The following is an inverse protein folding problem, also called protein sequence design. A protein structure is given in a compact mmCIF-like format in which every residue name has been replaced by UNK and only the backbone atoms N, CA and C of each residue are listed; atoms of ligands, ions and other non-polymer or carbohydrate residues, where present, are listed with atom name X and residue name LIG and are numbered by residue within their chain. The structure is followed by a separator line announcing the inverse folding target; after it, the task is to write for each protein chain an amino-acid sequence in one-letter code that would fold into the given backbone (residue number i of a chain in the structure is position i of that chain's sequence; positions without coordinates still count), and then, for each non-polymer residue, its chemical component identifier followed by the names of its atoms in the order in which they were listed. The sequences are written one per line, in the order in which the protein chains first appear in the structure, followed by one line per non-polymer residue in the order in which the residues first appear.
data_IF_683651034854
#
_entry.id   IF_683651034854
#
_cell.length_a   1.000
_cell.length_b   1.000
_cell.length_c   1.000
_cell.angle_alpha   90.00
_cell.angle_beta   90.00
_cell.angle_gamma   90.00
#
_symmetry.space_group_name_H-M   'P 1'
#
loop_
_entity.id
_entity.type
_entity.pdbx_description
1 polymer ?
#
# COMPACT_ATOMS: atom_id res chain seq x y z
N UNK A 1 -15.27 -16.70 -53.44
CA UNK A 1 -14.55 -15.20 -53.73
C UNK A 1 -15.59 -14.61 -52.44
N UNK A 2 -14.76 -15.11 -50.76
CA UNK A 2 -15.17 -13.96 -49.79
C UNK A 2 -14.35 -13.07 -49.44
N UNK A 3 -14.21 -12.22 -50.35
CA UNK A 3 -13.47 -10.65 -49.17
C UNK A 3 -13.10 -10.88 -47.61
N UNK A 4 -12.44 -11.39 -46.79
CA UNK A 4 -12.15 -11.41 -45.53
C UNK A 4 -11.95 -9.56 -45.20
N UNK A 5 -12.76 -8.96 -44.52
CA UNK A 5 -12.53 -7.59 -44.07
C UNK A 5 -11.56 -7.63 -42.79
N UNK A 6 -10.04 -6.89 -43.19
CA UNK A 6 -9.70 -7.02 -41.97
C UNK A 6 -10.47 -6.05 -40.96
N UNK A 7 -10.57 -6.28 -39.58
CA UNK A 7 -10.74 -5.55 -38.41
C UNK A 7 -10.03 -4.48 -38.57
N UNK A 8 -10.87 -3.41 -38.44
CA UNK A 8 -10.24 -1.82 -37.88
C UNK A 8 -9.77 -1.89 -36.62
N UNK A 9 -8.29 -1.56 -36.57
CA UNK A 9 -8.05 -2.02 -35.21
C UNK A 9 -8.26 -0.47 -34.87
N UNK A 10 -9.25 -0.63 -33.33
CA UNK A 10 -9.22 0.16 -32.55
C UNK A 10 -8.98 0.73 -32.12
N UNK A 11 -7.53 1.59 -31.97
CA UNK A 11 -6.80 2.29 -31.41
C UNK A 11 -7.41 3.51 -30.42
N UNK A 12 -7.82 2.87 -29.19
CA UNK A 12 -7.83 4.08 -28.35
C UNK A 12 -6.73 4.66 -28.15
N UNK A 13 -6.33 5.66 -28.53
CA UNK A 13 -5.53 7.17 -28.35
C UNK A 13 -5.87 6.85 -26.83
N UNK A 14 -4.91 6.66 -26.13
CA UNK A 14 -4.31 6.93 -24.98
C UNK A 14 -3.84 8.17 -24.78
N UNK A 15 -4.45 9.48 -24.68
CA UNK A 15 -3.22 10.32 -24.72
C UNK A 15 -2.59 10.38 -23.45
N UNK A 16 -1.57 10.02 -23.53
CA UNK A 16 -0.16 10.11 -22.26
C UNK A 16 -0.22 11.42 -22.27
N UNK A 17 -0.20 12.08 -23.36
CA UNK A 17 0.11 13.84 -23.18
C UNK A 17 -0.78 14.67 -21.67
N UNK A 18 -1.47 13.78 -21.23
CA UNK A 18 -2.61 14.20 -20.43
C UNK A 18 -2.05 13.78 -18.76
N UNK A 19 -1.41 13.02 -19.17
CA UNK A 19 -0.01 12.82 -17.45
C UNK A 19 1.10 13.00 -17.74
N UNK A 20 0.94 14.54 -18.39
CA UNK A 20 2.25 15.46 -18.07
C UNK A 20 1.60 16.08 -16.76
N UNK A 21 2.43 15.31 -15.70
CA UNK A 21 2.37 15.79 -14.41
C UNK A 21 2.91 17.39 -14.29
N UNK A 22 2.22 18.64 -14.09
CA UNK A 22 2.39 19.51 -13.78
C UNK A 22 3.40 19.56 -12.64
N UNK A 23 4.63 20.28 -13.03
CA UNK A 23 5.08 20.75 -11.83
C UNK A 23 5.16 21.14 -10.19
N UNK A 24 3.52 21.84 -10.25
CA UNK A 24 2.84 21.67 -9.18
C UNK A 24 2.18 20.50 -9.14
N UNK A 25 1.98 19.17 -9.66
CA UNK A 25 1.57 18.35 -9.00
C UNK A 25 2.00 17.44 -7.68
N UNK A 26 3.45 17.68 -7.66
CA UNK A 26 3.90 16.94 -6.15
C UNK A 26 3.77 17.69 -5.25
N UNK A 27 3.88 18.74 -5.10
CA UNK A 27 3.98 19.80 -4.20
C UNK A 27 2.15 19.94 -3.91
N UNK A 28 1.55 20.00 -4.65
CA UNK A 28 -0.04 20.30 -4.70
C UNK A 28 -0.83 19.41 -4.18
N UNK A 29 -0.24 17.86 -4.49
CA UNK A 29 -0.98 17.01 -4.70
C UNK A 29 -0.70 15.56 -3.16
N UNK A 30 0.81 15.82 -2.78
CA UNK A 30 0.65 15.07 -1.31
C UNK A 30 0.63 16.54 -0.12
N UNK A 31 0.41 17.22 -0.21
CA UNK A 31 0.67 18.16 0.65
C UNK A 31 -0.97 18.71 0.69
N UNK A 32 -1.94 18.77 -0.40
CA UNK A 32 -3.38 19.33 -0.61
C UNK A 32 -3.30 20.70 -0.97
N UNK A 33 -4.35 20.82 -2.23
CA UNK A 33 -4.67 23.07 -2.29
C UNK A 33 -4.79 23.25 -0.90
N UNK A 34 -5.88 23.02 -0.23
CA UNK A 34 -6.13 23.74 0.97
C UNK A 34 -5.69 24.08 2.14
N UNK A 35 -4.50 23.88 2.63
CA UNK A 35 -3.84 23.77 3.65
C UNK A 35 -3.70 25.18 3.46
N UNK A 36 -4.74 26.69 3.68
CA UNK A 36 -4.21 27.90 3.67
C UNK A 36 -3.38 28.43 4.73
N UNK A 37 -2.53 28.91 4.06
CA UNK A 37 -0.84 29.39 5.00
C UNK A 37 -0.22 28.42 4.78
N UNK A 38 1.15 28.05 4.36
CA UNK A 38 2.13 27.68 4.22
C UNK A 38 2.96 27.69 5.62
N UNK A 39 2.41 27.17 6.51
CA UNK A 39 3.21 26.53 8.07
C UNK A 39 3.94 26.06 7.58
N UNK A 40 4.90 25.63 6.27
CA UNK A 40 5.77 24.74 6.35
C UNK A 40 6.98 25.63 5.63
N UNK A 41 6.61 27.63 5.64
CA UNK A 41 7.74 28.04 4.61
C UNK A 41 8.88 28.22 5.65
N UNK A 42 8.88 27.83 7.03
CA UNK A 42 9.52 27.97 7.70
C UNK A 42 10.75 26.57 8.23
N UNK A 43 11.57 26.43 7.56
CA UNK A 43 12.43 24.87 8.23
C UNK A 43 12.74 25.19 9.88
N UNK A 44 12.74 24.45 10.62
CA UNK A 44 12.93 24.45 11.80
C UNK A 44 14.24 23.89 12.73
N UNK A 45 15.17 23.64 11.41
CA UNK A 45 16.35 23.39 11.27
C UNK A 45 17.15 23.45 10.10
N UNK A 46 18.12 24.52 9.41
CA UNK A 46 18.63 24.55 8.33
C UNK A 46 20.37 24.56 8.78
N UNK A 47 20.56 22.87 7.80
CA UNK A 47 22.39 22.94 7.78
C UNK A 47 22.98 22.94 7.00
N UNK A 48 24.21 23.69 6.71
CA UNK A 48 24.92 23.71 5.75
C UNK A 48 25.54 22.54 5.58
N UNK A 49 25.45 22.41 4.63
CA UNK A 49 26.76 20.96 4.08
C UNK A 49 27.91 21.27 3.53
N UNK A 50 29.13 21.71 3.40
CA UNK A 50 29.93 22.42 2.83
C UNK A 50 30.61 21.81 1.49
N UNK A 51 30.56 20.81 1.97
CA UNK A 51 30.60 19.30 1.03
C UNK A 51 29.89 19.39 -0.49
N UNK A 52 28.76 19.36 -0.21
CA UNK A 52 27.96 19.43 -1.23
C UNK A 52 27.21 20.97 -1.66
N UNK A 53 27.85 21.86 -1.28
CA UNK A 53 26.88 23.44 -1.38
C UNK A 53 25.96 23.47 -1.49
N UNK A 54 24.66 22.73 -0.54
CA UNK A 54 23.51 22.72 -0.47
C UNK A 54 23.33 23.10 1.13
N UNK A 55 22.53 23.86 1.25
CA UNK A 55 21.73 23.37 2.95
C UNK A 55 20.95 22.56 3.14
N UNK A 56 20.68 21.77 4.51
CA UNK A 56 19.69 21.21 4.67
C UNK A 56 18.70 21.43 5.19
N UNK A 57 17.51 21.33 4.98
CA UNK A 57 16.30 21.86 5.90
C UNK A 57 15.69 20.56 6.40
N UNK A 58 15.03 20.55 7.57
CA UNK A 58 14.46 19.85 8.51
C UNK A 58 12.97 20.48 8.66
N UNK A 59 12.33 19.95 8.58
CA UNK A 59 10.74 20.20 8.31
C UNK A 59 9.69 19.43 9.87
N UNK A 60 9.03 20.14 10.39
CA UNK A 60 8.02 19.27 11.55
C UNK A 60 7.35 18.65 10.29
N UNK A 61 6.77 16.78 10.68
CA UNK A 61 5.76 16.50 9.89
C UNK A 61 4.27 16.90 9.80
N UNK A 62 3.55 17.09 9.10
CA UNK A 62 2.31 17.58 8.83
C UNK A 62 1.53 16.77 9.81
N UNK A 63 0.72 17.22 10.51
CA UNK A 63 0.25 16.65 11.34
C UNK A 63 -1.09 16.56 10.70
N UNK A 64 -1.81 17.57 9.97
CA UNK A 64 -2.83 17.42 9.32
C UNK A 64 -2.97 16.12 8.12
N UNK A 65 -1.79 15.81 7.38
CA UNK A 65 -1.34 14.88 7.07
C UNK A 65 -1.79 13.28 7.68
N UNK A 66 -0.97 13.21 8.55
CA UNK A 66 -1.15 12.34 9.42
C UNK A 66 -2.51 11.67 10.17
N UNK A 67 -2.92 13.09 9.99
CA UNK A 67 -4.53 12.66 10.76
C UNK A 67 -5.40 12.32 9.98
N UNK A 68 -5.31 12.68 8.52
CA UNK A 68 -6.48 12.00 7.50
C UNK A 68 -5.67 10.85 7.36
N UNK A 69 -4.67 10.04 7.33
CA UNK A 69 -3.78 9.12 6.92
C UNK A 69 -4.11 7.91 7.95
N UNK A 70 -4.95 8.26 9.30
CA UNK A 70 -5.31 7.33 10.27
C UNK A 70 -6.45 7.51 9.86
N UNK A 71 -7.41 8.60 10.17
CA UNK A 71 -8.62 8.56 9.79
C UNK A 71 -9.47 7.33 9.03
N UNK A 72 -8.32 7.66 7.51
CA UNK A 72 -8.34 6.79 6.34
C UNK A 72 -8.27 5.53 6.52
N UNK A 73 -6.79 4.80 7.77
CA UNK A 73 -7.37 3.85 7.90
C UNK A 73 -8.35 3.02 9.00
N UNK A 74 -8.59 4.01 9.88
CA UNK A 74 -9.20 3.47 10.89
C UNK A 74 -10.83 3.37 9.67
N UNK A 75 -11.54 4.49 9.25
CA UNK A 75 -12.64 3.76 8.21
C UNK A 75 -12.44 3.06 7.82
N UNK A 76 -11.18 1.88 6.64
CA UNK A 76 -11.09 1.04 6.07
C UNK A 76 -11.26 0.01 6.78
N UNK A 77 -10.58 -0.23 8.03
CA UNK A 77 -10.47 -1.24 8.84
C UNK A 77 -11.99 -1.58 9.72
N UNK A 78 -12.55 -0.16 9.79
CA UNK A 78 -14.39 -0.47 10.17
C UNK A 78 -15.10 -1.07 9.43
N UNK A 79 -14.66 -0.67 8.11
CA UNK A 79 -15.33 -1.62 6.64
C UNK A 79 -15.11 -2.64 6.26
N UNK A 80 -13.68 -2.96 6.80
CA UNK A 80 -13.46 -4.94 6.72
C UNK A 80 -13.87 -5.73 7.75
N UNK A 81 -14.26 -4.78 8.77
CA UNK A 81 -14.36 -5.40 10.23
C UNK A 81 -16.17 -5.92 9.62
N UNK A 82 -16.73 -5.06 9.53
CA UNK A 82 -17.92 -5.32 8.29
C UNK A 82 -17.97 -6.18 7.45
N UNK A 83 -16.99 -6.42 6.74
CA UNK A 83 -16.99 -7.40 5.30
C UNK A 83 -16.67 -8.59 5.94
N UNK A 84 -15.73 -8.73 6.76
CA UNK A 84 -15.29 -10.27 7.78
C UNK A 84 -16.54 -10.43 8.55
N UNK A 85 -17.59 -10.20 8.37
CA UNK A 85 -19.23 -10.73 9.26
C UNK A 85 -20.00 -11.30 8.10
N UNK A 86 -20.09 -10.31 7.12
CA UNK A 86 -20.96 -10.86 5.66
C UNK A 86 -20.10 -11.87 4.88
N UNK A 87 -18.91 -12.02 4.49
CA UNK A 87 -17.75 -13.16 3.99
C UNK A 87 -18.02 -14.05 4.78
N UNK A 88 -17.41 -14.19 6.08
CA UNK A 88 -17.49 -15.26 7.04
C UNK A 88 -18.74 -16.03 7.00
N UNK A 89 -19.90 -15.27 6.96
CA UNK A 89 -21.44 -15.79 7.47
C UNK A 89 -22.20 -16.34 6.01
N UNK A 90 -21.50 -15.45 5.02
CA UNK A 90 -22.62 -15.68 3.69
C UNK A 90 -21.44 -16.17 2.75
N UNK A 91 -20.43 -16.50 2.48
CA UNK A 91 -19.25 -17.18 1.74
C UNK A 91 -18.82 -18.05 2.46
N UNK A 92 -17.63 -17.97 3.81
CA UNK A 92 -17.03 -19.20 4.09
C UNK A 92 -18.42 -20.53 4.98
N UNK A 93 -19.45 -19.62 5.74
CA UNK A 93 -20.32 -21.12 6.09
C UNK A 93 -20.78 -21.50 5.01
N UNK A 94 -21.10 -21.32 3.86
CA UNK A 94 -21.61 -21.47 3.06
C UNK A 94 -21.34 -22.12 1.33
N UNK A 95 -19.81 -22.18 1.66
CA UNK A 95 -18.96 -22.42 0.11
C UNK A 95 -19.43 -23.57 -0.51
N UNK A 96 -19.26 -23.08 -1.46
CA UNK A 96 -19.78 -24.37 -2.67
C UNK A 96 -21.14 -24.32 -3.04
N UNK A 97 -21.93 -23.28 -2.23
CA UNK A 97 -23.21 -23.05 -2.85
C UNK A 97 -23.61 -21.67 -3.49
N UNK A 98 -24.18 -22.09 -4.44
CA UNK A 98 -24.40 -21.08 -5.46
C UNK A 98 -25.05 -19.23 -4.75
N UNK A 99 -25.39 -19.22 -3.90
CA UNK A 99 -25.57 -17.90 -3.20
C UNK A 99 -23.89 -17.35 -2.69
N UNK A 100 -23.09 -18.53 -2.18
CA UNK A 100 -21.80 -17.89 -1.00
C UNK A 100 -21.00 -17.69 -2.62
N UNK A 101 -21.07 -18.25 -3.73
CA UNK A 101 -20.40 -17.47 -5.12
C UNK A 101 -21.03 -16.23 -5.49
N UNK A 102 -22.21 -16.16 -5.43
CA UNK A 102 -22.93 -14.44 -5.81
C UNK A 102 -22.64 -13.52 -4.92
N UNK A 103 -22.89 -14.11 -3.32
CA UNK A 103 -22.31 -12.68 -2.47
C UNK A 103 -21.09 -12.75 -2.33
N UNK A 104 -20.01 -13.73 -2.75
CA UNK A 104 -18.44 -12.89 -2.90
C UNK A 104 -18.25 -12.22 -4.18
N UNK A 105 -18.67 -12.52 -5.28
CA UNK A 105 -18.66 -11.80 -6.60
C UNK A 105 -18.85 -10.52 -6.36
N UNK A 106 -20.62 -10.07 -5.67
CA UNK A 106 -21.63 -8.73 -5.33
C UNK A 106 -20.17 -8.13 -4.27
N UNK A 107 -19.55 -8.38 -3.34
CA UNK A 107 -18.58 -7.91 -2.93
C UNK A 107 -17.64 -7.83 -3.09
N UNK A 108 -16.93 -8.37 -4.17
CA UNK A 108 -15.55 -8.23 -4.86
C UNK A 108 -15.80 -6.60 -5.63
N UNK A 109 -16.97 -7.17 -6.47
CA UNK A 109 -17.63 -5.92 -7.31
C UNK A 109 -17.93 -4.53 -6.30
N UNK A 110 -18.16 -4.49 -5.37
CA UNK A 110 -18.42 -3.18 -4.05
C UNK A 110 -17.14 -2.98 -3.94
N UNK A 111 -16.04 -3.85 -4.00
CA UNK A 111 -14.78 -3.06 -3.69
C UNK A 111 -14.04 -2.76 -4.35
N UNK A 112 -14.49 -2.52 -5.58
CA UNK A 112 -13.95 -2.38 -6.75
C UNK A 112 -14.21 -0.60 -7.05
N UNK A 113 -15.82 -0.66 -6.86
CA UNK A 113 -16.21 1.03 -7.28
C UNK A 113 -16.20 1.64 -5.75
N UNK A 114 -16.47 0.68 -4.34
CA UNK A 114 -16.38 2.02 -3.08
C UNK A 114 -15.04 2.63 -2.98
N UNK A 115 -13.92 2.68 -3.52
CA UNK A 115 -12.92 3.46 -2.87
C UNK A 115 -13.44 5.15 -3.98
N UNK A 116 -13.26 4.59 -5.27
CA UNK A 116 -13.84 5.81 -5.96
C UNK A 116 -15.14 6.50 -5.55
N UNK A 117 -16.40 6.22 -5.33
CA UNK A 117 -17.39 6.22 -4.27
C UNK A 117 -16.84 6.95 -3.16
N UNK A 118 -16.16 6.85 -2.20
CA UNK A 118 -15.35 7.43 -0.95
C UNK A 118 -14.70 8.38 -1.26
N UNK A 119 -13.84 8.43 -1.74
CA UNK A 119 -12.83 9.47 -2.69
C UNK A 119 -13.68 10.41 -3.32
N UNK A 120 -14.66 10.31 -4.31
CA UNK A 120 -15.29 11.61 -4.60
C UNK A 120 -16.47 11.87 -3.38
N UNK A 121 -17.16 11.48 -2.71
CA UNK A 121 -17.93 12.13 -1.75
C UNK A 121 -17.31 12.56 -0.59
N UNK A 122 -16.19 12.26 -0.41
CA UNK A 122 -15.47 12.98 0.80
C UNK A 122 -14.23 13.85 0.36
N UNK A 123 -14.15 14.20 -1.06
CA UNK A 123 -13.37 15.25 -1.68
C UNK A 123 -12.29 15.16 -1.32
N UNK A 124 -11.76 13.83 -1.40
CA UNK A 124 -9.86 12.99 -0.95
C UNK A 124 -9.06 13.68 -2.10
N UNK A 125 -8.58 14.83 -1.75
CA UNK A 125 -7.43 15.21 -2.85
C UNK A 125 -6.22 14.35 -2.50
N UNK A 126 -5.73 14.56 -1.35
CA UNK A 126 -4.17 13.60 -0.97
C UNK A 126 -4.13 12.30 -1.57
N UNK A 127 -2.99 12.49 -2.60
CA UNK A 127 -2.63 11.23 -3.36
C UNK A 127 -2.91 9.86 -2.57
N UNK A 128 -1.75 9.87 -1.20
CA UNK A 128 -1.02 9.15 -0.14
C UNK A 128 -2.74 8.61 0.16
N UNK A 129 -3.73 9.26 0.62
CA UNK A 129 -5.11 9.03 0.92
C UNK A 129 -5.79 8.15 -0.13
N UNK A 130 -5.78 8.60 -0.93
CA UNK A 130 -6.46 7.96 -2.23
C UNK A 130 -5.89 6.69 -2.15
N UNK A 131 -4.31 6.48 -2.30
CA UNK A 131 -3.58 5.35 -2.32
C UNK A 131 -4.22 4.38 -1.49
N UNK A 132 -4.06 4.81 -0.20
CA UNK A 132 -4.31 3.87 0.61
C UNK A 132 -5.74 3.07 0.58
N UNK A 133 -6.58 4.07 0.50
CA UNK A 133 -8.12 3.54 0.10
C UNK A 133 -8.10 2.34 -0.70
N UNK A 134 -7.77 2.82 -1.95
CA UNK A 134 -7.56 1.91 -3.43
C UNK A 134 -6.55 0.83 -2.88
N UNK A 135 -5.44 0.70 -2.11
CA UNK A 135 -4.77 -0.28 -1.68
C UNK A 135 -5.82 -1.66 -0.79
N UNK A 136 -6.38 -0.98 0.41
CA UNK A 136 -7.04 -1.54 1.22
C UNK A 136 -8.26 -2.59 0.58
N UNK A 137 -9.17 -2.16 -0.36
CA UNK A 137 -10.45 -2.53 -1.15
C UNK A 137 -9.88 -3.87 -2.34
N UNK A 138 -8.21 -3.08 -2.63
CA UNK A 138 -7.97 -4.49 -3.69
C UNK A 138 -7.42 -5.79 -2.53
N UNK A 139 -6.99 -5.82 -1.29
CA UNK A 139 -6.78 -6.50 -0.78
C UNK A 139 -8.08 -7.37 -0.10
N UNK A 140 -9.31 -6.59 0.20
CA UNK A 140 -10.72 -7.28 0.77
C UNK A 140 -10.80 -8.11 -1.06
N UNK A 141 -10.92 -7.48 -1.83
CA UNK A 141 -11.12 -8.26 -3.20
C UNK A 141 -10.25 -9.95 -3.19
N UNK A 142 -8.96 -9.32 -2.96
CA UNK A 142 -8.36 -11.13 -2.81
C UNK A 142 -8.61 -11.80 -1.72
N UNK A 143 -8.92 -11.08 -0.62
CA UNK A 143 -9.40 -12.34 0.37
C UNK A 143 -10.59 -12.58 0.50
N UNK A 144 -11.63 -12.06 -0.17
CA UNK A 144 -12.89 -12.62 -0.94
C UNK A 144 -12.90 -13.37 -1.47
N UNK A 145 -11.81 -13.41 -2.45
CA UNK A 145 -11.51 -14.63 -3.54
C UNK A 145 -10.92 -15.74 -2.89
N UNK A 146 -10.15 -15.40 -1.95
CA UNK A 146 -9.12 -16.67 -1.26
C UNK A 146 -10.82 -17.34 -0.53
N UNK A 147 -11.92 -16.60 0.40
CA UNK A 147 -12.88 -17.02 0.65
C UNK A 147 -13.86 -17.95 -0.29
N UNK A 148 -13.81 -17.28 -1.04
CA UNK A 148 -14.85 -18.60 -2.29
C UNK A 148 -14.37 -19.54 -2.35
N UNK A 149 -13.23 -19.66 -2.90
CA UNK A 149 -12.15 -20.89 -3.26
C UNK A 149 -11.81 -21.81 -2.15
N UNK A 150 -11.61 -21.43 -1.50
CA UNK A 150 -11.64 -22.43 0.16
C UNK A 150 -10.07 -21.92 -0.27
N UNK A 151 -9.37 -21.11 0.17
CA UNK A 151 -7.94 -20.94 -0.38
C UNK A 151 -7.29 -20.08 1.55
N UNK A 152 -8.26 -19.40 1.63
CA UNK A 152 -8.15 -18.80 3.15
C UNK A 152 -7.39 -19.44 4.23
N UNK A 153 -6.44 -19.40 5.23
CA UNK A 153 -5.81 -20.07 5.94
C UNK A 153 -6.65 -20.33 7.24
N UNK A 154 -6.41 -21.85 7.18
CA UNK A 154 -6.92 -23.11 7.75
C UNK A 154 -7.54 -22.32 9.23
N UNK A 155 -6.32 -22.37 9.93
CA UNK A 155 -6.74 -22.04 11.47
C UNK A 155 -7.43 -20.49 11.52
N UNK A 156 -7.50 -19.23 10.38
CA UNK A 156 -8.52 -18.19 10.33
C UNK A 156 -9.91 -18.73 10.48
N UNK A 157 -9.96 -19.06 9.73
CA UNK A 157 -11.56 -19.89 9.46
C UNK A 157 -12.49 -20.29 10.85
N UNK A 158 -11.31 -21.35 11.65
CA UNK A 158 -12.07 -21.82 12.67
C UNK A 158 -12.41 -21.01 14.17
N UNK A 159 -12.24 -19.75 14.23
CA UNK A 159 -12.62 -18.51 14.90
C UNK A 159 -12.84 -17.13 14.41
N UNK A 160 -14.51 -16.97 14.64
CA UNK A 160 -14.82 -15.73 14.03
C UNK A 160 -14.08 -14.41 14.50
N UNK A 161 -12.97 -14.36 15.76
CA UNK A 161 -12.41 -13.35 15.98
C UNK A 161 -10.69 -13.81 15.33
N UNK A 162 -10.34 -14.69 15.12
CA UNK A 162 -9.03 -14.58 14.05
C UNK A 162 -9.47 -14.38 12.42
N UNK A 163 -10.79 -14.55 12.02
CA UNK A 163 -11.24 -13.77 10.83
C UNK A 163 -11.55 -12.81 10.68
N UNK A 164 -11.97 -12.33 11.67
CA UNK A 164 -12.12 -11.01 11.90
C UNK A 164 -10.68 -9.73 11.61
N UNK A 165 -9.67 -10.53 12.69
CA UNK A 165 -8.14 -9.86 12.19
C UNK A 165 -7.88 -9.97 11.04
N UNK A 166 -7.47 -11.14 10.56
CA UNK A 166 -7.17 -11.88 9.31
C UNK A 166 -7.87 -10.59 8.28
N UNK A 167 -9.25 -10.45 8.41
CA UNK A 167 -10.10 -9.93 7.56
C UNK A 167 -9.58 -8.49 7.22
N UNK A 168 -10.17 -7.73 8.16
CA UNK A 168 -10.38 -6.28 8.39
C UNK A 168 -9.16 -5.55 8.84
N UNK A 169 -7.82 -5.99 9.39
CA UNK A 169 -6.93 -5.23 8.73
C UNK A 169 -5.69 -5.49 7.86
N UNK A 170 -4.95 -4.96 6.87
CA UNK A 170 -4.29 -5.88 5.92
C UNK A 170 -2.71 -5.82 6.73
N UNK A 171 -2.54 -7.03 7.13
CA UNK A 171 -1.68 -7.71 7.75
C UNK A 171 -1.79 -9.36 8.04
N UNK A 172 -0.51 -9.94 7.70
CA UNK A 172 -1.12 -11.47 7.57
C UNK A 172 -0.89 -11.97 8.64
N UNK A 173 -1.69 -12.85 9.43
CA UNK A 173 -1.24 -13.40 10.89
C UNK A 173 -0.05 -14.40 10.68
N UNK A 174 0.41 -14.49 11.79
CA UNK A 174 1.62 -15.54 11.63
C UNK A 174 0.47 -16.73 12.64
N UNK A 175 0.77 -17.93 11.21
CA UNK A 175 0.20 -19.27 11.86
C UNK A 175 1.25 -20.08 12.28
N UNK A 176 0.97 -20.85 13.34
CA UNK A 176 2.01 -21.94 13.69
C UNK A 176 1.84 -23.16 12.92
N UNK A 177 2.86 -23.56 12.14
CA UNK A 177 2.87 -24.47 11.07
C UNK A 177 2.39 -25.74 11.01
N UNK A 178 2.54 -26.49 12.71
CA UNK A 178 2.17 -27.62 13.10
C UNK A 178 0.29 -27.64 13.70
N UNK A 179 0.03 -26.39 14.18
CA UNK A 179 -1.51 -26.08 14.32
C UNK A 179 -1.95 -25.45 13.81
N UNK A 180 -1.52 -25.06 12.70
CA UNK A 180 -2.22 -24.12 11.30
C UNK A 180 -3.41 -22.44 12.87
N UNK A 181 -3.04 -22.58 14.03
CA UNK A 181 -3.59 -21.43 14.70
C UNK A 181 -2.64 -19.94 15.06
N UNK A 182 -3.19 -19.01 14.99
CA UNK A 182 -2.59 -17.35 15.06
C UNK A 182 -1.47 -17.80 16.64
N UNK A 183 -0.35 -17.44 15.79
CA UNK A 183 0.81 -17.00 17.14
C UNK A 183 1.01 -15.62 17.99
N UNK A 184 0.85 -15.74 19.15
CA UNK A 184 0.46 -14.91 20.31
C UNK A 184 1.90 -14.13 20.09
N UNK A 185 2.09 -12.81 20.26
CA UNK A 185 2.77 -11.56 20.37
C UNK A 185 3.62 -12.11 21.32
N UNK A 186 4.64 -11.83 21.27
CA UNK A 186 5.44 -11.85 23.06
C UNK A 186 5.58 -10.21 23.57
N UNK A 187 5.55 -10.06 24.47
CA UNK A 187 6.35 -8.24 25.19
C UNK A 187 7.11 -8.04 24.48
N UNK A 188 8.29 -8.89 24.13
CA UNK A 188 9.74 -8.58 23.20
C UNK A 188 9.29 -7.94 22.03
N UNK A 189 8.32 -8.56 21.43
CA UNK A 189 7.82 -8.09 19.81
C UNK A 189 7.04 -7.20 19.56
N UNK A 190 6.22 -6.76 21.01
CA UNK A 190 5.47 -5.30 20.66
C UNK A 190 6.52 -4.64 20.93
N UNK A 191 7.35 -4.35 21.89
CA UNK A 191 8.05 -3.43 22.32
C UNK A 191 9.40 -3.04 20.68
N UNK A 192 9.72 -4.31 20.02
CA UNK A 192 10.47 -4.74 19.04
C UNK A 192 9.36 -3.79 17.64
N UNK A 193 8.13 -4.21 17.62
CA UNK A 193 7.41 -3.79 16.83
C UNK A 193 7.26 -2.02 16.76
N UNK A 194 7.53 -1.59 18.09
CA UNK A 194 7.09 0.18 18.51
C UNK A 194 7.96 0.51 18.51
N UNK A 195 9.29 0.09 18.39
CA UNK A 195 10.99 0.37 17.62
C UNK A 195 11.06 0.78 16.38
N UNK A 196 10.57 -0.53 15.76
CA UNK A 196 10.82 -0.40 13.86
C UNK A 196 9.52 0.55 13.52
N UNK A 197 8.22 1.14 14.17
CA UNK A 197 7.40 1.76 14.06
C UNK A 197 8.64 2.98 14.37
N UNK A 198 8.23 3.41 15.41
CA UNK A 198 8.95 4.88 15.69
C UNK A 198 10.14 5.10 14.64
N UNK A 199 11.11 4.46 14.41
CA UNK A 199 12.26 4.20 13.11
C UNK A 199 11.69 4.54 12.13
N UNK A 200 10.85 3.87 11.31
CA UNK A 200 10.23 4.09 10.16
C UNK A 200 9.73 5.81 10.04
N UNK A 201 8.81 5.78 11.25
CA UNK A 201 8.48 7.33 11.34
C UNK A 201 9.27 8.16 10.56
N UNK A 202 10.42 8.17 12.18
CA UNK A 202 11.80 9.41 11.96
C UNK A 202 12.24 9.17 10.67
N UNK A 203 12.87 8.06 10.11
CA UNK A 203 13.32 8.17 8.82
C UNK A 203 12.57 8.70 7.57
N UNK A 204 11.04 8.65 7.60
CA UNK A 204 9.70 8.95 6.10
C UNK A 204 9.88 10.57 6.83
N UNK A 205 10.25 10.90 8.03
CA UNK A 205 10.37 12.50 8.39
C UNK A 205 11.50 13.20 7.78
N UNK A 206 12.85 12.38 8.14
CA UNK A 206 14.05 13.03 7.20
C UNK A 206 13.87 12.86 5.63
N UNK A 207 13.20 11.96 5.48
CA UNK A 207 13.17 11.62 3.83
C UNK A 207 12.13 12.68 3.22
N UNK A 208 11.00 13.14 3.79
CA UNK A 208 10.16 14.46 3.52
C UNK A 208 11.12 15.44 4.00
N UNK A 209 11.87 15.94 4.81
CA UNK A 209 12.66 17.15 4.95
C UNK A 209 13.62 17.41 3.81
N UNK A 210 14.13 16.26 3.30
CA UNK A 210 15.17 16.20 2.83
C UNK A 210 14.51 16.21 1.07
N UNK A 211 13.76 16.04 1.02
CA UNK A 211 12.47 15.57 -0.64
C UNK A 211 11.95 16.81 -0.88
N UNK A 212 10.92 17.29 0.16
CA UNK A 212 9.91 18.44 -0.56
C UNK A 212 10.55 19.76 -0.53
N UNK A 213 11.48 20.53 -0.37
CA UNK A 213 12.14 21.49 -1.16
C UNK A 213 12.81 20.87 -2.85
N UNK A 214 12.76 20.00 -2.95
CA UNK A 214 13.48 19.53 -4.33
C UNK A 214 12.20 19.11 -5.18
N UNK A 215 10.95 19.65 -4.78
CA UNK A 215 9.82 18.97 -5.54
C UNK A 215 10.04 17.39 -5.36
N UNK A 216 10.87 16.54 -5.14
CA UNK A 216 10.89 14.90 -4.37
C UNK A 216 11.62 14.38 -5.70
N UNK A 217 12.25 15.75 -6.55
CA UNK A 217 13.70 15.25 -7.44
C UNK A 217 14.43 15.84 -6.91
N UNK A 218 16.14 15.40 -5.89
CA UNK A 218 16.66 16.07 -5.60
C UNK A 218 18.06 16.16 -6.54
N UNK A 219 18.14 15.11 -7.45
CA UNK A 219 18.99 15.62 -8.40
C UNK A 219 18.59 15.81 -9.76
N UNK A 220 19.13 16.31 -10.33
CA UNK A 220 18.95 17.22 -11.98
C UNK A 220 19.21 16.39 -12.91
N UNK A 221 18.25 15.91 -13.80
CA UNK A 221 18.22 14.79 -14.93
C UNK A 221 17.09 14.32 -15.78
N UNK A 222 15.64 15.14 -14.94
CA UNK A 222 14.61 14.17 -15.67
C UNK A 222 14.56 14.11 -17.20
N UNK A 223 14.43 13.09 -17.62
CA UNK A 223 14.39 13.29 -19.44
C UNK A 223 13.45 14.33 -19.60
N UNK A 224 13.50 15.12 -20.77
CA UNK A 224 12.44 15.53 -21.75
C UNK A 224 12.06 14.76 -22.09
N UNK A 225 10.19 14.97 -22.54
CA UNK A 225 9.41 14.42 -23.35
C UNK A 225 9.87 14.43 -24.76
N UNK A 226 10.28 13.14 -25.27
CA UNK A 226 10.23 12.53 -26.61
C UNK A 226 12.14 12.39 -26.89
N UNK A 227 12.72 12.38 -25.37
CA UNK A 227 14.52 12.02 -25.09
C UNK A 227 14.23 10.83 -25.22
N UNK A 228 15.67 10.38 -26.22
CA UNK A 228 16.23 9.58 -26.51
C UNK A 228 15.82 8.27 -25.47
N UNK A 229 15.95 7.05 -24.99
CA UNK A 229 16.09 6.01 -24.19
C UNK A 229 16.77 6.05 -23.14
N UNK A 230 18.18 6.23 -23.61
CA UNK A 230 19.47 6.44 -23.19
C UNK A 230 19.24 7.71 -21.50
N UNK A 231 18.31 8.39 -21.95
CA UNK A 231 18.19 9.90 -21.02
C UNK A 231 17.67 9.32 -19.67
N UNK A 232 16.58 8.23 -19.84
CA UNK A 232 16.27 7.44 -18.72
C UNK A 232 17.58 6.95 -18.29
N UNK A 233 18.62 6.54 -18.59
CA UNK A 233 19.61 5.90 -17.91
C UNK A 233 20.55 7.14 -17.16
N UNK A 234 20.58 8.58 -17.45
CA UNK A 234 21.47 9.58 -16.65
C UNK A 234 20.96 8.90 -14.95
N UNK A 235 22.05 8.86 -14.76
CA UNK A 235 22.26 9.02 -13.00
C UNK A 235 21.63 9.88 -12.35
N UNK A 236 20.86 11.17 -12.23
CA UNK A 236 20.35 11.41 -11.57
C UNK A 236 19.12 11.54 -11.77
N UNK A 237 18.87 11.01 -12.82
CA UNK A 237 17.06 10.15 -12.92
C UNK A 237 16.95 8.80 -12.07
N UNK A 238 17.89 7.75 -12.49
CA UNK A 238 18.22 6.68 -11.73
C UNK A 238 18.10 7.08 -9.98
N UNK A 239 18.76 8.21 -9.47
CA UNK A 239 18.65 8.67 -8.26
C UNK A 239 17.34 8.84 -8.05
N UNK A 240 16.97 9.82 -8.17
CA UNK A 240 15.47 10.22 -8.32
C UNK A 240 14.62 9.26 -8.09
N UNK A 241 14.51 8.17 -9.12
CA UNK A 241 13.70 7.12 -9.03
C UNK A 241 13.99 5.80 -8.14
N UNK A 242 15.15 5.66 -7.69
CA UNK A 242 16.10 5.55 -6.62
C UNK A 242 15.18 5.51 -5.26
N UNK A 243 15.31 6.73 -4.95
CA UNK A 243 15.06 7.62 -3.74
C UNK A 243 13.19 7.44 -3.58
N UNK A 244 12.36 7.75 -4.96
CA UNK A 244 11.07 7.88 -4.72
C UNK A 244 10.89 6.40 -4.72
N UNK A 245 11.58 5.22 -5.19
CA UNK A 245 11.13 3.75 -4.94
C UNK A 245 11.48 3.76 -3.14
N UNK A 246 12.23 3.96 -2.27
CA UNK A 246 12.77 4.18 -1.26
C UNK A 246 11.91 4.61 -0.57
N UNK A 247 11.39 6.14 -0.57
CA UNK A 247 10.57 6.42 0.40
C UNK A 247 8.96 6.01 0.03
N UNK A 248 8.88 5.29 -0.79
CA UNK A 248 8.00 4.03 -1.02
C UNK A 248 7.61 3.18 -0.28
N UNK A 249 8.98 2.62 -0.19
CA UNK A 249 8.98 1.25 0.41
C UNK A 249 8.85 1.56 2.31
N UNK A 250 9.73 2.67 2.45
CA UNK A 250 9.67 3.14 3.82
C UNK A 250 7.68 3.59 4.21
N UNK A 251 7.49 4.19 3.48
CA UNK A 251 5.47 4.04 3.50
C UNK A 251 5.04 3.03 3.85
N UNK A 252 5.09 1.99 3.07
CA UNK A 252 4.95 0.79 3.18
C UNK A 252 5.23 0.04 4.45
N UNK A 253 6.39 0.12 5.08
CA UNK A 253 6.70 -0.61 6.24
C UNK A 253 6.25 0.10 7.28
N UNK A 254 6.42 1.23 7.54
CA UNK A 254 5.87 2.59 8.74
C UNK A 254 4.32 1.92 8.32
N UNK A 255 3.81 2.57 7.47
CA UNK A 255 2.19 1.27 7.49
C UNK A 255 1.80 0.48 7.57
N UNK A 256 2.76 -1.01 7.15
CA UNK A 256 3.27 -2.43 8.12
C UNK A 256 3.25 -2.25 9.37
N UNK A 257 4.23 -1.66 10.09
CA UNK A 257 4.23 -1.97 11.61
C UNK A 257 3.13 -1.26 12.47
N UNK A 258 2.94 -0.06 11.54
CA UNK A 258 1.41 0.77 12.83
C UNK A 258 0.40 -0.38 12.51
N UNK A 259 -0.13 -1.09 11.55
CA UNK A 259 -1.09 -2.31 11.40
C UNK A 259 -0.44 -3.29 12.39
N UNK A 260 0.52 -3.49 12.45
CA UNK A 260 1.36 -4.98 13.20
C UNK A 260 1.18 -4.52 14.92
N UNK A 261 1.02 -3.07 15.21
CA UNK A 261 0.95 -2.49 16.59
C UNK A 261 -0.38 -2.50 16.57
N UNK A 262 -1.72 -1.82 16.35
CA UNK A 262 -2.44 -2.28 16.09
C UNK A 262 -3.23 -3.52 16.62
N UNK A 263 -2.34 -4.50 15.76
CA UNK A 263 -3.08 -6.12 15.90
C UNK A 263 -2.88 -6.45 17.40
N UNK A 264 -1.09 -6.24 17.58
CA UNK A 264 -0.55 -6.91 18.47
C UNK A 264 -0.91 -6.65 19.77
N UNK A 265 -1.30 -4.62 20.09
CA UNK A 265 -2.02 -3.79 21.15
C UNK A 265 -3.17 -4.91 21.59
N UNK A 266 -4.25 -5.04 20.55
CA UNK A 266 -5.52 -5.16 20.29
C UNK A 266 -5.71 -6.46 20.57
N UNK A 267 -4.96 -7.27 19.68
CA UNK A 267 -5.83 -8.92 19.83
C UNK A 267 -4.46 -9.67 20.42
N UNK A 268 -3.25 -9.29 21.02
CA UNK A 268 -2.40 -9.71 21.16
C UNK A 268 -1.51 -10.92 20.25
N UNK A 269 -1.95 -10.89 18.77
CA UNK A 269 -1.22 -12.19 17.98
C UNK A 269 -0.19 -11.46 17.30
N UNK A 270 0.70 -12.05 16.78
CA UNK A 270 1.68 -12.12 15.97
C UNK A 270 1.24 -11.76 14.62
N UNK A 271 2.03 -10.96 13.92
CA UNK A 271 1.83 -10.84 12.01
C UNK A 271 3.21 -10.81 11.93
N UNK A 272 3.46 -10.95 9.91
CA UNK A 272 4.16 -11.71 9.25
C UNK A 272 4.74 -9.43 8.80
N UNK A 273 5.88 -9.73 8.89
CA UNK A 273 6.66 -8.40 8.52
C UNK A 273 5.93 -7.93 7.09
N UNK A 274 5.36 -6.91 6.76
CA UNK A 274 5.15 -6.85 5.03
C UNK A 274 6.19 -7.07 4.36
N UNK A 275 7.13 -6.01 4.63
CA UNK A 275 8.23 -5.11 4.26
C UNK A 275 9.65 -5.81 5.08
N UNK A 276 10.62 -6.42 4.44
CA UNK A 276 11.97 -6.69 4.41
C UNK A 276 13.46 -6.03 3.73
N UNK A 277 13.20 -4.56 3.89
CA UNK A 277 14.21 -4.03 3.19
C UNK A 277 14.84 -5.06 1.75
N UNK A 278 13.81 -4.33 0.91
CA UNK A 278 13.82 -5.17 -0.41
C UNK A 278 14.62 -4.55 -1.10
N UNK A 279 15.08 -3.28 -0.86
CA UNK A 279 16.10 -2.47 -2.02
C UNK A 279 17.25 -2.31 -1.97
N UNK A 280 17.42 -2.71 -0.33
CA UNK A 280 19.33 -3.01 -0.23
C UNK A 280 19.45 -4.40 0.46
N UNK A 281 18.51 -5.27 0.99
CA UNK A 281 19.11 -6.59 0.52
C UNK A 281 18.80 -7.97 -0.32
N UNK A 282 17.77 -7.28 -1.64
CA UNK A 282 17.67 -8.46 -1.96
C UNK A 282 18.83 -8.84 -2.80
N UNK A 283 19.38 -9.83 -3.03
CA UNK A 283 20.19 -10.54 -3.85
C UNK A 283 20.27 -10.70 -5.27
N UNK A 284 18.38 -11.02 -5.51
CA UNK A 284 17.93 -11.11 -6.62
C UNK A 284 16.57 -10.33 -7.57
N UNK A 285 16.40 -10.64 -8.18
CA UNK A 285 14.82 -9.82 -8.29
C UNK A 285 13.74 -10.73 -7.88
N UNK A 286 14.33 -12.63 -8.35
CA UNK A 286 12.95 -13.28 -7.13
C UNK A 286 13.16 -13.29 -5.76
N UNK A 287 14.30 -13.05 -5.36
CA UNK A 287 14.43 -12.74 -3.47
C UNK A 287 13.53 -11.01 -3.22
N UNK A 288 13.62 -10.26 -4.25
CA UNK A 288 12.68 -8.84 -4.05
C UNK A 288 11.43 -8.87 -3.74
N UNK A 289 10.92 -9.60 -5.21
CA UNK A 289 9.53 -10.01 -5.10
C UNK A 289 8.86 -10.79 -4.19
N UNK A 290 9.55 -12.21 -4.08
CA UNK A 290 9.24 -13.40 -3.59
C UNK A 290 9.45 -13.56 -1.71
N UNK A 291 10.15 -12.62 -1.38
CA UNK A 291 10.37 -12.76 0.13
C UNK A 291 10.80 -11.13 1.12
N UNK A 292 11.02 -10.26 0.53
CA UNK A 292 11.09 -9.17 1.16
C UNK A 292 10.16 -7.87 0.11
N UNK A 293 9.61 -8.14 -0.87
CA UNK A 293 8.49 -6.83 -0.97
C UNK A 293 7.09 -6.84 -0.86
N UNK A 294 6.34 -6.47 0.03
CA UNK A 294 5.17 -6.68 0.11
C UNK A 294 4.84 -8.04 0.22
N UNK A 295 5.28 -8.90 1.18
CA UNK A 295 4.85 -10.07 1.32
C UNK A 295 3.84 -10.26 2.06
N UNK A 296 2.48 -9.71 2.32
CA UNK A 296 0.82 -9.60 2.48
C UNK A 296 0.41 -9.76 1.03
N UNK A 297 0.96 -8.91 0.14
CA UNK A 297 0.32 -8.71 -1.22
C UNK A 297 0.41 -10.07 -2.13
N UNK A 298 2.45 -11.05 -1.81
CA UNK A 298 2.60 -11.92 -2.40
C UNK A 298 1.50 -12.77 -1.89
N UNK A 299 1.38 -12.85 -0.41
CA UNK A 299 0.38 -14.14 0.17
C UNK A 299 -1.42 -14.24 -0.33
N UNK A 300 -0.84 -13.28 -0.36
CA UNK A 300 -3.13 -13.15 -1.12
C UNK A 300 -3.19 -12.91 -2.19
N UNK A 301 -2.03 -12.59 -3.31
CA UNK A 301 -2.55 -13.21 -4.87
C UNK A 301 -2.34 -14.14 -5.32
N UNK A 302 -1.65 -15.28 -4.59
CA UNK A 302 -1.43 -16.71 -3.96
C UNK A 302 -1.77 -16.98 -3.95
N UNK A 303 -2.80 -17.01 -2.65
CA UNK A 303 -4.42 -17.94 -2.22
C UNK A 303 -5.30 -17.08 -3.02
N UNK A 304 -5.89 -15.63 -3.40
CA UNK A 304 -6.84 -15.63 -3.96
C UNK A 304 -7.07 -15.36 -5.58
N UNK A 305 -5.75 -15.46 -6.30
CA UNK A 305 -5.73 -15.70 -7.83
C UNK A 305 -4.86 -17.00 -8.16
N UNK A 306 -4.08 -16.80 -7.88
CA UNK A 306 -2.82 -18.37 -8.48
C UNK A 306 -3.23 -19.76 -8.21
N UNK A 307 -3.39 -19.68 -6.90
CA UNK A 307 -4.13 -21.49 -6.66
C UNK A 307 -5.85 -21.94 -7.10
N UNK A 308 -6.68 -20.58 -7.07
CA UNK A 308 -8.02 -20.58 -7.75
C UNK A 308 -7.79 -21.27 -9.13
N UNK A 309 -7.01 -20.53 -10.06
CA UNK A 309 -6.57 -20.66 -11.49
C UNK A 309 -5.67 -21.84 -11.80
N UNK A 310 -5.34 -22.41 -10.69
CA UNK A 310 -4.37 -23.68 -11.16
C UNK A 310 -5.40 -24.51 -10.84
N UNK A 311 -5.98 -24.71 -10.24
CA UNK A 311 -7.23 -25.36 -9.42
C UNK A 311 -8.09 -25.95 -10.37
N UNK A 312 -8.56 -24.74 -10.78
CA UNK A 312 -10.15 -24.75 -11.35
C UNK A 312 -9.93 -23.92 -13.03
#
# INVERSE_FOLDING_TARGET
RHRRRKPKALLLDFNMNSMAVDDDFAATYVLGPNLGGDERSVPHASFDFPGFGRTVDIYLPNAVFWSHLTQTIVLVSLFGIVLSGVVRSCVVKRRGSALSYLVGIAVICANVFFPYAIIHVLGVQNLVTKFSLCAFTTLYLFRTSEAIFGFSPAGVEDSPKSYLWYYAFPVELELDRKTAKPVEATKYEVAENALMLLKAFLQLCIMFSLFAPHSFEPFDGRPAPGSSLLSYFNLGHLGNCFMAAYMFQLGLAFYGHAMTAVVNLSAGLKTIVPMNNPLLEATSPSDFWGRRWNVLVHGVLKRGVYKPVRKY
#
